data_IF_758899989426
#
_entry.id   IF_758899989426
#
_cell.length_a   1.000
_cell.length_b   1.000
_cell.length_c   1.000
_cell.angle_alpha   90.00
_cell.angle_beta   90.00
_cell.angle_gamma   90.00
#
_symmetry.space_group_name_H-M   'P 1'
#
loop_
_entity.id
_entity.type
_entity.pdbx_description
1 polymer ?
#
# COMPACT_ATOMS: atom_id res chain seq x y z
N UNK A 1 18.26 17.52 7.06
CA UNK A 1 17.10 17.48 5.94
C UNK A 1 16.61 18.85 6.54
N UNK A 2 15.81 19.49 5.41
CA UNK A 2 15.07 20.43 5.89
C UNK A 2 13.60 21.34 5.96
N UNK A 3 13.32 22.00 6.12
CA UNK A 3 11.69 22.11 6.93
C UNK A 3 10.59 21.65 6.16
N UNK A 4 10.86 21.91 4.56
CA UNK A 4 10.36 21.45 3.09
C UNK A 4 9.96 19.49 3.89
N UNK A 5 11.18 19.07 4.07
CA UNK A 5 11.23 17.52 4.02
C UNK A 5 10.69 17.48 5.19
N UNK A 6 10.52 17.31 6.34
CA UNK A 6 9.78 17.39 7.40
C UNK A 6 8.05 17.44 7.16
N UNK A 7 7.47 18.40 6.56
CA UNK A 7 6.33 18.95 6.19
C UNK A 7 5.84 17.95 5.05
N UNK A 8 6.83 17.56 4.12
CA UNK A 8 6.18 16.39 3.54
C UNK A 8 6.09 15.39 4.24
N UNK A 9 6.59 14.80 4.74
CA UNK A 9 6.67 12.91 5.18
C UNK A 9 5.73 13.61 6.49
N UNK A 10 5.50 14.43 7.14
CA UNK A 10 5.02 14.67 9.07
C UNK A 10 3.46 14.71 8.45
N UNK A 11 3.68 15.77 7.39
CA UNK A 11 1.90 16.49 7.39
C UNK A 11 1.43 16.01 6.25
N UNK A 12 2.33 15.62 5.16
CA UNK A 12 1.77 14.65 3.63
C UNK A 12 1.30 13.04 3.94
N UNK A 13 2.81 12.19 4.44
CA UNK A 13 2.97 11.11 4.13
C UNK A 13 2.49 9.99 4.93
N UNK A 14 2.61 10.69 6.36
CA UNK A 14 2.40 9.78 7.45
C UNK A 14 1.10 10.02 7.94
N UNK A 15 0.09 11.55 7.24
CA UNK A 15 -1.65 11.22 7.54
C UNK A 15 -1.74 10.58 6.76
N UNK A 16 -1.26 10.14 5.01
CA UNK A 16 -1.86 9.14 4.21
C UNK A 16 -1.55 8.10 4.69
N UNK A 17 -0.23 7.40 5.37
CA UNK A 17 -0.61 5.70 5.78
C UNK A 17 -1.44 5.93 6.44
N UNK A 18 -2.11 6.85 7.41
CA UNK A 18 -3.05 6.81 8.81
C UNK A 18 -4.30 6.59 8.29
N UNK A 19 -4.19 7.24 7.04
CA UNK A 19 -5.48 7.26 6.63
C UNK A 19 -5.81 5.55 5.82
N UNK A 20 -5.10 5.55 4.81
CA UNK A 20 -5.42 4.23 4.32
C UNK A 20 -5.56 3.34 5.24
N UNK A 21 -4.24 3.10 6.22
CA UNK A 21 -4.61 2.04 7.57
C UNK A 21 -6.13 1.80 7.71
N UNK A 22 -6.57 2.92 8.47
CA UNK A 22 -7.93 3.49 8.56
C UNK A 22 -9.31 2.69 7.99
N UNK A 23 -9.03 3.05 6.38
CA UNK A 23 -9.99 1.90 6.01
C UNK A 23 -9.48 0.16 5.44
N UNK A 24 -8.31 -0.52 6.37
CA UNK A 24 -7.71 -1.90 6.19
C UNK A 24 -8.71 -1.90 7.63
N UNK A 25 -8.36 -0.95 9.34
CA UNK A 25 -9.44 -1.44 10.24
C UNK A 25 -11.15 -1.64 9.95
N UNK A 26 -11.31 -0.76 9.13
CA UNK A 26 -12.90 -0.52 8.37
C UNK A 26 -13.29 -1.88 7.57
N UNK A 27 -12.65 -2.30 6.96
CA UNK A 27 -12.28 -3.56 6.24
C UNK A 27 -12.89 -4.94 6.96
N UNK A 28 -11.25 -4.72 8.35
CA UNK A 28 -11.50 -5.67 9.28
C UNK A 28 -12.98 -5.92 10.13
N UNK A 29 -13.25 -4.50 10.51
CA UNK A 29 -15.20 -4.38 11.30
C UNK A 29 -16.14 -5.04 10.25
N UNK A 30 -16.27 -4.38 9.15
CA UNK A 30 -17.30 -4.83 8.36
C UNK A 30 -17.21 -6.49 7.80
N UNK A 31 -16.15 -7.01 7.97
CA UNK A 31 -16.15 -8.57 7.53
C UNK A 31 -16.39 -9.23 9.14
N UNK A 32 -16.43 -8.05 10.05
CA UNK A 32 -16.76 -9.29 11.26
C UNK A 32 -18.00 -9.23 11.73
N UNK A 33 -18.90 -7.80 11.41
CA UNK A 33 -20.37 -7.73 11.71
C UNK A 33 -20.96 -8.56 10.62
N UNK A 34 -20.17 -8.99 9.22
CA UNK A 34 -20.64 -9.61 8.66
C UNK A 34 -21.16 -11.19 8.58
N UNK A 35 -19.89 -11.39 9.18
CA UNK A 35 -19.67 -12.55 9.98
C UNK A 35 -20.80 -12.94 10.76
N UNK A 36 -21.08 -12.29 11.84
CA UNK A 36 -22.22 -12.66 13.04
C UNK A 36 -23.32 -12.29 11.99
N UNK A 37 -23.54 -11.09 11.39
CA UNK A 37 -25.09 -10.91 10.90
C UNK A 37 -25.11 -10.56 9.33
N UNK A 38 -24.75 -11.55 8.58
CA UNK A 38 -25.16 -11.62 7.04
C UNK A 38 -26.08 -10.16 6.38
N UNK A 39 -25.76 -9.08 6.79
CA UNK A 39 -26.64 -7.74 6.11
C UNK A 39 -26.37 -7.01 5.14
N UNK A 40 -27.17 -6.98 4.20
CA UNK A 40 -26.49 -5.86 2.92
C UNK A 40 -25.92 -4.73 3.10
N UNK A 41 -26.17 -4.29 4.35
CA UNK A 41 -25.48 -2.79 4.47
C UNK A 41 -23.80 -3.22 5.21
N UNK A 42 -23.89 -4.20 5.76
CA UNK A 42 -22.26 -4.68 6.41
C UNK A 42 -21.70 -4.94 4.43
N UNK A 43 -22.38 -5.68 4.08
CA UNK A 43 -21.61 -6.12 2.66
C UNK A 43 -21.24 -4.79 2.07
N UNK A 44 -22.43 -3.85 1.84
CA UNK A 44 -21.74 -2.69 0.84
C UNK A 44 -21.04 -1.67 1.99
N UNK A 45 -20.39 -2.21 3.58
CA UNK A 45 -19.39 -1.30 3.88
C UNK A 45 -18.55 -1.90 3.36
N UNK A 46 -18.17 -3.44 3.73
CA UNK A 46 -16.94 -4.20 3.12
C UNK A 46 -16.17 -3.55 1.92
N UNK A 47 -17.17 -3.25 0.84
CA UNK A 47 -16.87 -3.18 -0.57
C UNK A 47 -16.46 -1.20 -0.44
N UNK A 48 -17.09 -0.24 -0.05
CA UNK A 48 -16.95 0.74 0.54
C UNK A 48 -15.59 1.33 0.85
N UNK A 49 -15.34 0.43 1.61
CA UNK A 49 -13.64 0.36 2.71
C UNK A 49 -12.74 -0.26 1.85
N UNK A 50 -12.85 -1.52 1.17
CA UNK A 50 -12.17 -1.88 0.02
C UNK A 50 -11.66 -0.88 -0.89
N UNK A 51 -13.05 -0.15 -1.86
CA UNK A 51 -12.72 0.85 -2.50
C UNK A 51 -12.19 1.70 -2.07
N UNK A 52 -12.33 2.33 -1.19
CA UNK A 52 -11.53 3.53 -0.30
C UNK A 52 -10.08 3.34 -0.14
N UNK A 53 -9.56 2.08 0.40
CA UNK A 53 -8.64 1.53 0.85
C UNK A 53 -7.40 1.94 -1.25
N UNK A 54 -8.47 0.93 -1.82
CA UNK A 54 -7.63 1.06 -3.05
C UNK A 54 -7.61 2.54 -3.86
N UNK A 55 -8.37 2.87 -3.96
CA UNK A 55 -8.07 4.61 -4.48
C UNK A 55 -7.35 5.27 -3.82
N UNK A 56 -7.20 5.48 -2.13
CA UNK A 56 -6.40 6.24 -1.29
C UNK A 56 -4.91 5.68 -1.66
N UNK A 57 -4.67 4.29 -2.01
CA UNK A 57 -3.23 3.70 -2.30
C UNK A 57 -2.92 3.88 -3.71
N UNK A 58 -3.71 4.21 -4.51
CA UNK A 58 -2.99 4.70 -5.72
C UNK A 58 -3.02 6.12 -5.70
N UNK A 59 -3.43 7.37 -5.30
CA UNK A 59 -3.12 8.37 -5.26
C UNK A 59 -1.48 8.56 -4.26
N UNK A 60 -1.67 7.66 -3.11
CA UNK A 60 -0.58 8.16 -2.51
C UNK A 60 0.43 7.26 -3.17
N UNK A 61 0.50 6.29 -4.03
CA UNK A 61 1.87 6.11 -4.54
C UNK A 61 1.90 6.80 -5.84
N UNK A 62 1.22 7.29 -6.72
CA UNK A 62 1.44 8.64 -7.33
C UNK A 62 2.41 9.75 -6.69
N UNK A 63 2.13 10.21 -5.31
CA UNK A 63 2.89 11.06 -4.77
C UNK A 63 4.16 10.59 -4.77
N UNK A 64 4.21 9.04 -4.42
CA UNK A 64 5.22 8.81 -3.78
C UNK A 64 6.83 8.64 -5.25
N UNK A 65 5.76 8.28 -6.28
CA UNK A 65 6.59 8.28 -7.59
C UNK A 65 7.00 9.72 -8.10
N UNK A 66 6.40 10.69 -8.07
CA UNK A 66 6.39 11.86 -8.75
C UNK A 66 6.82 12.94 -7.83
N UNK A 67 7.00 12.75 -6.61
CA UNK A 67 6.97 13.67 -5.63
C UNK A 67 8.11 13.77 -4.47
N UNK A 68 7.96 12.54 -3.86
CA UNK A 68 8.49 12.03 -2.77
C UNK A 68 10.10 11.43 -3.19
N UNK A 69 9.96 9.93 -3.86
CA UNK A 69 10.88 9.96 -4.24
C UNK A 69 12.10 10.79 -5.63
N UNK A 70 11.30 11.61 -6.60
CA UNK A 70 12.13 12.61 -6.62
C UNK A 70 13.10 13.95 -5.96
N UNK A 71 12.11 13.92 -5.23
CA UNK A 71 12.59 14.69 -4.52
C UNK A 71 13.78 14.35 -3.33
N UNK A 72 13.97 13.00 -2.85
CA UNK A 72 14.75 11.92 -2.25
C UNK A 72 15.93 11.97 -3.05
N UNK A 73 15.84 11.85 -4.71
CA UNK A 73 16.89 11.85 -5.33
C UNK A 73 17.62 12.79 -5.66
N UNK A 74 17.15 13.83 -5.80
CA UNK A 74 17.65 15.41 -5.93
C UNK A 74 18.56 15.59 -4.48
N UNK A 75 17.93 15.92 -3.60
CA UNK A 75 18.48 15.89 -2.23
C UNK A 75 19.26 14.95 -1.38
N UNK A 76 19.27 14.05 -1.45
CA UNK A 76 20.38 13.12 -0.67
C UNK A 76 21.36 12.76 -1.38
N UNK A 77 22.25 12.74 -0.77
CA UNK A 77 24.24 12.36 -1.47
C UNK A 77 23.95 10.91 -1.71
N UNK A 78 25.02 10.69 -2.44
CA UNK A 78 24.85 8.89 -3.05
C UNK A 78 25.41 8.06 -1.57
N UNK A 79 25.96 8.56 -1.17
CA UNK A 79 26.26 7.64 -0.01
C UNK A 79 24.87 7.46 0.57
N UNK A 80 24.54 8.13 1.29
CA UNK A 80 23.12 8.46 2.02
C UNK A 80 22.16 7.45 0.99
N UNK A 81 21.90 7.45 0.39
CA UNK A 81 21.29 6.51 -0.83
C UNK A 81 21.66 4.86 -0.67
N UNK A 82 22.97 4.94 -1.10
CA UNK A 82 23.72 3.60 -1.11
C UNK A 82 23.29 3.05 0.49
N UNK A 83 23.41 3.75 1.66
CA UNK A 83 23.16 3.45 2.89
C UNK A 83 21.93 2.62 3.31
N UNK A 84 20.66 3.40 2.57
CA UNK A 84 19.32 3.10 2.60
C UNK A 84 18.95 1.77 1.77
N UNK A 85 19.61 1.80 0.48
CA UNK A 85 19.31 1.04 -0.26
C UNK A 85 20.13 -0.68 0.51
N UNK A 86 21.14 -0.52 0.71
CA UNK A 86 21.57 -1.79 2.11
C UNK A 86 20.84 -2.18 2.98
N UNK A 87 20.45 -0.92 4.06
CA UNK A 87 19.68 -1.38 4.83
C UNK A 87 18.04 -2.03 4.47
N UNK A 88 17.43 -1.72 3.59
CA UNK A 88 16.59 -2.64 2.76
C UNK A 88 17.36 -3.41 2.64
N UNK A 89 17.82 -3.43 1.78
CA UNK A 89 18.10 -5.20 1.14
C UNK A 89 18.48 -6.20 2.15
N UNK A 90 19.36 -5.55 3.73
CA UNK A 90 19.41 -6.36 4.79
C UNK A 90 17.86 -6.97 5.50
N UNK A 91 16.92 -5.54 5.67
CA UNK A 91 15.96 -6.43 6.33
C UNK A 91 14.76 -7.07 5.44
N UNK A 92 15.02 -6.97 3.83
CA UNK A 92 14.00 -7.61 3.23
C UNK A 92 15.11 -9.52 3.13
N UNK A 93 16.20 -9.55 3.40
CA UNK A 93 16.82 -10.66 3.66
C UNK A 93 16.28 -11.40 5.16
N UNK A 94 16.20 -11.01 5.94
CA UNK A 94 16.19 -10.78 7.18
C UNK A 94 13.87 -11.74 7.14
N UNK A 95 13.36 -10.68 6.21
CA UNK A 95 12.01 -11.04 6.19
C UNK A 95 12.14 -12.81 5.42
N UNK A 96 12.86 -13.09 4.39
CA UNK A 96 12.71 -14.01 3.68
C UNK A 96 12.86 -14.85 4.37
N UNK A 97 14.28 -15.03 5.35
CA UNK A 97 14.69 -16.20 6.47
C UNK A 97 13.30 -16.60 7.42
N UNK A 98 11.95 -15.46 7.64
CA UNK A 98 11.01 -15.49 8.63
C UNK A 98 9.92 -15.95 7.72
N UNK A 99 10.06 -16.78 6.02
CA UNK A 99 8.96 -17.20 5.24
C UNK A 99 7.82 -16.47 4.78
N UNK A 100 7.90 -15.19 5.59
CA UNK A 100 7.03 -13.93 5.75
C UNK A 100 6.55 -13.49 4.23
N UNK A 101 7.32 -13.31 3.54
CA UNK A 101 7.57 -12.98 1.65
C UNK A 101 7.05 -14.11 1.10
N UNK A 102 7.15 -15.23 1.46
CA UNK A 102 6.57 -16.59 0.51
C UNK A 102 5.41 -17.02 1.11
N UNK A 103 5.35 -16.93 2.39
CA UNK A 103 3.30 -16.81 2.40
C UNK A 103 2.71 -15.73 2.23
N UNK A 104 2.73 -14.29 1.76
CA UNK A 104 2.09 -13.47 1.33
C UNK A 104 1.77 -13.76 -0.68
N UNK A 105 3.63 -14.32 -0.99
CA UNK A 105 3.48 -14.09 -2.42
C UNK A 105 2.30 -15.41 -2.76
N UNK A 106 2.52 -16.83 -2.14
CA UNK A 106 1.69 -17.95 -1.95
C UNK A 106 0.04 -17.70 -2.04
N UNK A 107 -0.05 -16.84 -1.11
CA UNK A 107 -1.37 -16.15 -0.75
C UNK A 107 -1.95 -15.34 -2.18
N UNK A 108 -1.26 -14.50 -2.64
CA UNK A 108 -1.04 -13.53 -3.98
C UNK A 108 -1.49 -14.64 -5.27
N UNK A 109 -0.73 -15.35 -5.25
CA UNK A 109 -0.74 -16.31 -6.55
C UNK A 109 -1.98 -17.29 -6.21
N UNK A 110 -2.20 -17.86 -5.23
CA UNK A 110 -3.52 -18.52 -4.88
C UNK A 110 -4.97 -17.34 -5.13
N UNK A 111 -5.00 -16.32 -4.77
CA UNK A 111 -6.04 -15.30 -4.78
C UNK A 111 -6.18 -15.01 -6.53
N UNK A 112 -4.70 -14.63 -7.44
CA UNK A 112 -4.59 -14.38 -8.70
C UNK A 112 -5.30 -15.51 -9.31
N UNK A 113 -5.06 -17.09 -9.44
CA UNK A 113 -5.32 -18.40 -9.86
C UNK A 113 -7.05 -18.15 -9.45
N UNK A 114 -7.69 -17.90 -8.62
CA UNK A 114 -8.95 -17.81 -8.31
C UNK A 114 -10.07 -17.15 -9.03
N UNK A 115 -9.51 -15.34 -9.10
CA UNK A 115 -10.18 -14.57 -9.27
C UNK A 115 -9.75 -13.89 -10.92
N UNK A 116 -8.25 -14.32 -11.04
CA UNK A 116 -7.75 -13.79 -11.98
C UNK A 116 -8.51 -14.22 -13.58
N UNK A 117 -9.26 -15.48 -13.64
CA UNK A 117 -10.29 -15.63 -14.57
C UNK A 117 -10.82 -14.73 -14.88
N UNK A 118 -11.49 -13.58 -14.69
CA UNK A 118 -12.50 -12.54 -14.76
C UNK A 118 -11.60 -11.31 -16.01
N UNK A 119 -10.19 -11.68 -15.93
CA UNK A 119 -9.36 -11.03 -16.73
C UNK A 119 -9.07 -9.30 -16.38
N UNK A 120 -7.68 -8.94 -16.60
CA UNK A 120 -7.28 -7.72 -16.20
C UNK A 120 -7.59 -7.04 -17.95
N UNK A 121 -8.23 -5.94 -17.57
CA UNK A 121 -8.81 -5.19 -18.44
C UNK A 121 -7.88 -3.97 -18.34
N UNK A 122 -6.66 -3.64 -18.66
CA UNK A 122 -5.92 -2.27 -18.72
C UNK A 122 -6.85 -1.10 -19.08
N UNK A 123 -6.67 -0.18 -18.41
CA UNK A 123 -6.98 1.06 -18.55
C UNK A 123 -6.36 1.71 -19.97
N UNK A 124 -7.26 2.35 -20.33
CA UNK A 124 -7.14 2.41 -21.88
C UNK A 124 -5.49 3.43 -21.96
N UNK A 125 -4.82 2.96 -22.64
CA UNK A 125 -3.87 4.70 -22.97
C UNK A 125 -4.23 5.41 -23.09
N UNK A 126 -3.77 6.52 -22.57
CA UNK A 126 -4.13 7.93 -23.28
C UNK A 126 -3.45 8.27 -24.27
N UNK A 127 -4.16 8.73 -24.75
CA UNK A 127 -3.71 9.29 -26.24
C UNK A 127 -3.02 10.61 -26.73
#
# INVERSE_FOLDING_TARGET
MGELANTIITHGMLVEHDLVRAHTRGVDEALKLYAEDPRTEYKLDIITEMMAYANRLQVHVEKENNVVYPFADRELPDEIKEKINNEVRNLAAENEKTGIVKKYLDFLARMEEKYNALGYVPAPSEQ
#
